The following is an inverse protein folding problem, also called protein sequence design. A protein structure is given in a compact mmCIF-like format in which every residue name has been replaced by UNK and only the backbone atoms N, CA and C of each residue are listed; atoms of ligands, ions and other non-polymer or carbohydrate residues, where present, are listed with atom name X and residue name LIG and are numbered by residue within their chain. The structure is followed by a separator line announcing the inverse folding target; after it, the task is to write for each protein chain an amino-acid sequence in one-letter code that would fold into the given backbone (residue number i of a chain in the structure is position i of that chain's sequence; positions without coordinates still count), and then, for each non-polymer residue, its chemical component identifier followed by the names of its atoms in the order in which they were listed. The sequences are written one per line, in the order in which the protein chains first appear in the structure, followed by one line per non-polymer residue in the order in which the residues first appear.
data_IF_599019712865
#
_entry.id   IF_599019712865
#
_cell.length_a   1.000
_cell.length_b   1.000
_cell.length_c   1.000
_cell.angle_alpha   90.00
_cell.angle_beta   90.00
_cell.angle_gamma   90.00
#
_symmetry.space_group_name_H-M   'P 1'
#
loop_
_entity.id
_entity.type
_entity.pdbx_description
1 polymer ?
#
# COMPACT_ATOMS: atom_id res chain seq x y z
N UNK A 1 -19.08 -4.02 -15.18
CA UNK A 1 -18.43 -3.82 -13.75
C UNK A 1 -19.44 -4.31 -12.85
N UNK A 2 -18.94 -4.59 -12.11
CA UNK A 2 -20.01 -5.19 -10.41
C UNK A 2 -19.91 -4.09 -9.76
N UNK A 3 -20.36 -3.31 -8.48
CA UNK A 3 -19.82 -2.66 -7.32
C UNK A 3 -18.55 -2.98 -6.81
N UNK A 4 -18.20 -4.18 -6.66
CA UNK A 4 -17.02 -3.89 -6.15
C UNK A 4 -16.12 -3.60 -6.87
N UNK A 5 -16.06 -3.83 -8.36
CA UNK A 5 -14.63 -3.47 -9.08
C UNK A 5 -14.91 -1.67 -9.08
N UNK A 6 -15.89 -1.20 -8.97
CA UNK A 6 -16.09 0.46 -8.85
C UNK A 6 -15.19 0.83 -7.71
N UNK A 7 -15.72 0.62 -6.66
CA UNK A 7 -15.01 0.38 -5.26
C UNK A 7 -13.58 0.59 -4.96
N UNK A 8 -13.08 0.11 -5.71
CA UNK A 8 -11.80 -0.42 -5.46
C UNK A 8 -11.03 0.52 -6.36
N UNK A 9 -11.51 0.92 -7.77
CA UNK A 9 -10.65 1.79 -8.26
C UNK A 9 -11.47 3.20 -7.78
N UNK A 10 -11.97 3.34 -6.81
CA UNK A 10 -12.25 5.09 -6.03
C UNK A 10 -11.61 4.80 -4.66
N UNK A 11 -11.18 3.85 -4.10
CA UNK A 11 -10.20 3.99 -2.86
C UNK A 11 -8.85 3.62 -3.07
N UNK A 12 -8.51 2.89 -4.79
CA UNK A 12 -7.21 3.44 -5.40
C UNK A 12 -6.90 4.69 -5.24
N UNK A 13 -7.93 5.70 -5.72
CA UNK A 13 -7.59 7.16 -6.03
C UNK A 13 -7.18 7.91 -5.17
N UNK A 14 -8.80 7.33 -4.27
CA UNK A 14 -7.89 8.31 -2.47
C UNK A 14 -6.71 7.96 -2.19
N UNK A 15 -6.55 6.86 -2.46
CA UNK A 15 -5.01 6.65 -1.89
C UNK A 15 -3.93 7.47 -2.44
N UNK A 16 -3.82 7.97 -3.69
CA UNK A 16 -2.93 8.11 -4.01
C UNK A 16 -3.28 10.18 -4.36
N UNK A 17 -4.44 10.17 -3.31
CA UNK A 17 -4.91 11.65 -4.01
C UNK A 17 -4.63 12.31 -2.78
N UNK A 18 -4.48 11.34 -1.61
CA UNK A 18 -4.13 11.64 -0.08
C UNK A 18 -2.47 11.61 0.25
N UNK A 19 -1.91 10.78 -0.90
CA UNK A 19 -0.27 11.62 -0.89
C UNK A 19 0.27 12.62 -2.07
N UNK A 20 -0.75 12.99 -2.78
CA UNK A 20 -0.87 14.32 -3.70
C UNK A 20 -0.12 13.61 -5.12
N UNK A 21 0.28 12.58 -5.20
CA UNK A 21 1.03 11.86 -6.53
C UNK A 21 -0.22 10.81 -7.40
N UNK A 22 -1.53 11.40 -7.15
CA UNK A 22 -2.90 10.56 -8.58
C UNK A 22 -1.82 10.43 -9.92
N UNK A 23 -1.43 11.76 -10.17
CA UNK A 23 -1.19 11.65 -11.73
C UNK A 23 0.21 11.40 -11.86
N UNK A 24 1.14 10.72 -10.84
CA UNK A 24 2.67 10.62 -10.56
C UNK A 24 2.97 9.49 -10.84
N UNK A 25 3.25 8.74 -12.00
CA UNK A 25 3.31 7.09 -11.87
C UNK A 25 4.47 6.93 -11.45
N UNK A 26 5.24 7.20 -11.71
CA UNK A 26 6.65 7.31 -11.16
C UNK A 26 6.73 7.21 -9.45
N UNK A 27 6.57 8.24 -8.79
CA UNK A 27 6.25 8.41 -7.24
C UNK A 27 5.52 7.54 -7.03
N UNK A 28 4.26 7.11 -7.70
CA UNK A 28 3.78 6.17 -7.38
C UNK A 28 4.36 4.64 -6.94
N UNK A 29 5.19 4.21 -8.12
CA UNK A 29 5.97 2.76 -8.41
C UNK A 29 6.54 3.13 -7.03
N UNK A 30 7.75 4.24 -6.88
CA UNK A 30 8.63 4.90 -5.94
C UNK A 30 8.01 4.30 -4.44
N UNK A 31 6.79 4.82 -3.59
CA UNK A 31 5.86 4.48 -3.17
C UNK A 31 5.35 3.37 -2.45
N UNK A 32 4.90 2.68 -3.74
CA UNK A 32 4.89 0.90 -3.76
C UNK A 32 5.99 0.14 -3.12
N UNK A 33 7.36 0.81 -3.53
CA UNK A 33 8.89 -0.01 -3.60
C UNK A 33 8.79 -0.03 -1.87
N UNK A 34 8.53 0.80 -1.46
CA UNK A 34 8.78 1.31 -0.01
C UNK A 34 7.66 0.67 0.71
N UNK A 35 6.22 0.68 0.72
CA UNK A 35 5.62 0.03 1.25
C UNK A 35 5.51 -1.41 1.13
N UNK A 36 6.35 -1.99 0.35
CA UNK A 36 6.89 -3.02 0.38
C UNK A 36 8.14 -3.78 0.87
N UNK A 37 8.68 -3.08 0.86
CA UNK A 37 9.69 -3.61 1.54
C UNK A 37 9.70 -3.41 3.55
N UNK A 38 8.76 -3.06 3.74
CA UNK A 38 8.19 -3.00 4.97
C UNK A 38 6.97 -4.14 5.16
N UNK A 39 6.10 -4.31 4.51
CA UNK A 39 5.24 -5.32 4.43
C UNK A 39 5.44 -7.03 4.53
N UNK A 40 6.69 -7.13 3.63
CA UNK A 40 7.19 -8.58 3.06
C UNK A 40 7.59 -9.38 3.85
N UNK A 41 8.23 -8.34 4.50
CA UNK A 41 9.48 -9.14 6.07
C UNK A 41 8.50 -9.49 6.91
N UNK A 42 7.43 -9.03 7.41
CA UNK A 42 6.41 -9.35 8.14
C UNK A 42 5.54 -10.49 7.84
N UNK A 43 4.86 -9.67 6.66
CA UNK A 43 4.55 -11.16 5.94
C UNK A 43 4.69 -12.65 6.17
N UNK A 44 6.20 -12.62 5.70
CA UNK A 44 6.91 -13.74 5.41
C UNK A 44 6.90 -14.13 6.96
N UNK A 45 7.15 -13.82 8.19
CA UNK A 45 7.45 -14.35 9.67
C UNK A 45 5.66 -14.98 10.11
N UNK A 46 4.77 -14.09 9.51
CA UNK A 46 3.22 -14.38 9.80
C UNK A 46 3.06 -15.47 9.15
N UNK A 47 3.37 -15.82 7.89
CA UNK A 47 2.91 -16.74 7.25
C UNK A 47 3.45 -18.33 7.90
N UNK A 48 5.41 -18.47 8.35
CA UNK A 48 5.60 -19.23 8.74
C UNK A 48 5.38 -19.55 10.22
N UNK A 49 4.71 -18.66 10.77
CA UNK A 49 4.38 -18.43 12.02
C UNK A 49 3.01 -18.97 12.96
N UNK A 50 1.92 -18.93 12.09
CA UNK A 50 0.91 -19.44 12.13
C UNK A 50 0.36 -18.91 12.18
N UNK A 51 -0.19 -17.62 11.79
CA UNK A 51 -0.97 -16.80 12.46
C UNK A 51 -2.35 -16.77 11.69
N UNK A 52 -3.36 -16.64 11.89
CA UNK A 52 -4.03 -15.81 11.17
C UNK A 52 -4.88 -13.98 10.37
N UNK A 53 -5.01 -14.29 9.11
CA UNK A 53 -4.96 -12.74 8.85
C UNK A 53 -5.24 -11.88 9.48
N UNK A 54 -6.81 -11.82 9.78
CA UNK A 54 -7.60 -11.14 10.36
C UNK A 54 -7.03 -10.62 11.33
N UNK A 55 -6.08 -10.81 12.04
CA UNK A 55 -5.61 -11.03 13.51
C UNK A 55 -4.00 -9.89 13.01
N UNK A 56 -3.33 -10.17 12.14
CA UNK A 56 -1.74 -9.63 11.64
C UNK A 56 -1.80 -7.96 11.97
N UNK A 57 -2.42 -7.77 10.95
CA UNK A 57 -2.21 -5.89 10.79
C UNK A 57 -2.56 -4.92 12.16
N UNK A 58 -3.39 -5.76 13.02
CA UNK A 58 -4.57 -5.15 14.43
C UNK A 58 -3.15 -4.86 15.00
N UNK A 59 -2.39 -6.29 15.33
CA UNK A 59 -1.30 -6.84 16.29
C UNK A 59 0.06 -5.90 15.72
N UNK A 60 0.23 -5.70 14.62
CA UNK A 60 1.36 -5.40 13.78
C UNK A 60 1.67 -4.25 13.75
N UNK A 61 0.41 -2.94 13.61
CA UNK A 61 0.30 -2.09 13.17
C UNK A 61 1.17 -0.43 13.78
N UNK A 62 1.54 -1.42 15.03
CA UNK A 62 2.53 -0.21 16.00
C UNK A 62 4.02 -0.32 15.20
N UNK A 63 4.02 -1.41 15.49
CA UNK A 63 5.17 -2.18 14.55
C UNK A 63 6.00 -1.43 13.21
N UNK A 64 4.32 -1.93 11.98
CA UNK A 64 4.53 -1.02 11.15
C UNK A 64 4.67 -0.08 10.48
N UNK A 65 3.93 0.91 11.73
CA UNK A 65 3.92 2.41 11.40
C UNK A 65 5.71 3.16 11.87
N UNK A 66 6.18 1.94 12.93
CA UNK A 66 7.76 2.87 13.07
C UNK A 66 8.39 2.68 11.84
N UNK A 67 8.24 1.17 11.71
CA UNK A 67 9.09 1.08 10.37
C UNK A 67 8.94 1.87 8.89
N UNK A 68 7.60 2.19 8.96
CA UNK A 68 6.86 3.41 7.68
C UNK A 68 7.57 4.62 8.10
N UNK A 69 7.77 5.38 9.09
CA UNK A 69 8.52 6.62 9.37
C UNK A 69 9.83 6.33 8.99
N UNK A 70 10.71 5.37 9.45
CA UNK A 70 11.79 4.81 9.25
C UNK A 70 12.67 5.35 7.57
N UNK A 71 11.28 4.77 6.94
CA UNK A 71 11.51 5.02 5.52
C UNK A 71 10.87 6.66 4.52
N UNK A 72 10.59 7.30 5.23
CA UNK A 72 9.92 8.64 5.11
C UNK A 72 10.99 9.58 4.23
N UNK A 73 12.03 9.54 4.68
CA UNK A 73 13.40 10.14 4.03
C UNK A 73 13.48 9.77 2.44
N UNK A 74 13.48 8.37 2.28
CA UNK A 74 13.34 7.71 1.46
C UNK A 74 12.10 7.93 0.20
N UNK A 75 11.19 8.71 0.69
CA UNK A 75 10.27 8.85 -0.26
C UNK A 75 9.97 10.32 -1.23
N UNK A 76 9.30 10.39 -2.46
CA UNK A 76 8.94 11.22 -3.49
C UNK A 76 9.29 12.39 -2.57
N UNK A 77 10.15 13.50 -2.89
CA UNK A 77 9.70 14.69 -2.92
C UNK A 77 8.28 15.64 -2.70
N UNK A 78 7.36 15.14 -3.79
CA UNK A 78 6.39 15.40 -3.62
C UNK A 78 5.18 14.81 -3.13
N UNK A 79 5.38 13.82 -2.38
CA UNK A 79 4.63 13.29 -1.03
C UNK A 79 5.35 13.54 0.28
N UNK A 80 6.08 13.84 0.32
CA UNK A 80 6.66 15.18 1.59
C UNK A 80 6.60 16.16 1.92
N UNK A 81 6.41 16.99 0.48
CA UNK A 81 6.00 18.10 0.45
C UNK A 81 4.55 18.21 1.00
N UNK A 82 3.82 17.08 -0.11
CA UNK A 82 2.12 17.09 0.28
C UNK A 82 1.49 16.97 1.96
N UNK A 83 2.28 15.88 2.47
CA UNK A 83 1.59 15.54 3.43
C UNK A 83 3.24 15.97 4.52
N UNK A 84 3.98 16.84 4.95
CA UNK A 84 4.42 17.12 5.91
C UNK A 84 5.19 17.04 7.20
N UNK A 85 3.33 16.29 8.24
CA UNK A 85 3.75 15.44 9.01
C UNK A 85 3.61 13.99 8.58
N UNK A 86 4.84 13.86 9.84
CA UNK A 86 5.21 12.56 9.62
C UNK A 86 4.59 11.11 10.09
N UNK A 87 3.95 11.47 10.90
CA UNK A 87 3.33 10.68 11.48
C UNK A 87 1.87 10.48 10.74
N UNK A 88 1.43 11.22 9.86
CA UNK A 88 -0.19 11.20 9.06
C UNK A 88 0.40 10.46 8.02
N UNK A 89 2.28 10.98 7.49
CA UNK A 89 2.12 10.50 6.18
C UNK A 89 2.37 8.83 6.72
N UNK A 90 2.90 8.57 7.81
CA UNK A 90 2.75 7.09 7.98
C UNK A 90 1.97 6.26 8.33
N UNK A 91 0.38 6.96 8.43
CA UNK A 91 -0.61 7.02 8.43
C UNK A 91 -1.45 6.34 7.17
N UNK A 92 -1.09 7.29 6.32
CA UNK A 92 -1.34 7.21 4.91
C UNK A 92 -0.54 5.85 4.38
N UNK A 93 0.98 5.61 4.53
CA UNK A 93 1.26 4.57 4.25
C UNK A 93 0.52 3.15 4.58
N UNK A 94 0.38 3.23 5.88
CA UNK A 94 -0.08 1.81 6.11
C UNK A 94 -1.53 1.77 5.44
N UNK A 95 -2.48 2.74 5.14
CA UNK A 95 -3.91 2.46 4.77
C UNK A 95 -3.30 2.06 3.37
N UNK A 96 -2.53 2.34 2.39
CA UNK A 96 -2.17 1.71 1.51
C UNK A 96 -1.91 0.48 1.46
N UNK A 97 -1.23 0.05 2.65
CA UNK A 97 -0.92 -1.60 3.21
C UNK A 97 -2.94 -2.30 3.21
N UNK A 98 -3.31 -1.69 4.29
CA UNK A 98 -4.55 -2.36 4.33
C UNK A 98 -5.41 -2.50 3.39
N UNK A 99 -5.17 -1.51 2.22
CA UNK A 99 -6.49 -1.03 1.27
C UNK A 99 -5.50 -2.90 -0.02
N UNK A 100 -4.73 -2.49 0.17
CA UNK A 100 -4.29 -3.62 -1.09
C UNK A 100 -4.01 -4.96 -0.26
N UNK A 101 -4.02 -4.99 1.09
CA UNK A 101 -3.96 -6.37 1.56
C UNK A 101 -5.04 -7.05 1.63
N UNK A 102 -6.56 -6.09 1.31
CA UNK A 102 -8.14 -6.39 1.38
C UNK A 102 -8.27 -7.24 0.15
N UNK A 103 -7.19 -6.82 -0.78
CA UNK A 103 -7.58 -7.39 -2.22
C UNK A 103 -6.74 -8.58 -2.76
N UNK A 104 -6.12 -9.26 -2.03
CA UNK A 104 -4.93 -10.10 -2.12
C UNK A 104 -5.34 -11.76 -1.89
N UNK A 105 -4.74 -12.37 -2.83
CA UNK A 105 -4.24 -13.80 -2.54
C UNK A 105 -2.65 -14.52 -2.50
N UNK A 106 -1.83 -13.09 -1.81
CA UNK A 106 -0.80 -13.55 -1.24
C UNK A 106 0.64 -12.04 -1.95
N UNK A 107 0.38 -11.12 -1.47
CA UNK A 107 0.33 -9.70 -2.44
C UNK A 107 0.49 -10.10 -3.74
N UNK A 108 -0.34 -11.10 -4.69
CA UNK A 108 0.17 -11.76 -5.66
C UNK A 108 0.36 -11.03 -6.90
N UNK A 109 1.50 -10.61 -7.16
CA UNK A 109 2.96 -11.18 -6.41
C UNK A 109 3.60 -10.08 -6.65
N UNK A 110 3.51 -9.42 -5.39
CA UNK A 110 4.72 -8.29 -4.93
C UNK A 110 4.71 -7.35 -6.21
N UNK A 111 4.61 -7.19 -7.35
CA UNK A 111 3.98 -6.43 -8.01
C UNK A 111 4.13 -7.52 -9.41
N UNK A 112 3.40 -7.22 -10.91
CA UNK A 112 3.75 -7.88 -11.62
C UNK A 112 3.50 -6.84 -12.93
N UNK A 113 3.16 -5.46 -13.03
CA UNK A 113 2.50 -4.93 -13.73
C UNK A 113 1.13 -4.40 -13.54
N UNK A 114 0.11 -3.52 -13.50
CA UNK A 114 -1.35 -3.36 -12.78
C UNK A 114 -2.43 -4.33 -13.17
N UNK A 115 -3.19 -5.22 -12.55
CA UNK A 115 -4.02 -5.99 -12.90
C UNK A 115 -5.16 -5.74 -12.75
N UNK A 116 -5.26 -4.57 -13.75
CA UNK A 116 -7.18 -4.02 -14.11
C UNK A 116 -6.60 -3.36 -15.60
N UNK A 117 -6.00 -3.95 -16.39
CA UNK A 117 -5.83 -3.53 -17.96
C UNK A 117 -5.40 -4.68 -18.65
N UNK A 118 -6.67 -5.43 -18.35
CA UNK A 118 -7.51 -6.67 -19.28
C UNK A 118 -8.64 -6.21 -19.66
N UNK A 119 -8.92 -5.23 -20.10
CA UNK A 119 -10.01 -5.37 -21.01
C UNK A 119 -9.27 -6.12 -22.49
N UNK A 120 -9.24 -7.08 -22.49
CA UNK A 120 -9.36 -8.28 -23.59
C UNK A 120 -10.49 -7.83 -24.27
N UNK A 121 -10.87 -7.05 -25.30
CA UNK A 121 -11.88 -6.74 -26.06
C UNK A 121 -11.63 -8.44 -26.81
N UNK A 122 -12.88 -8.76 -26.75
CA UNK A 122 -13.38 -9.84 -27.74
C UNK A 122 -14.73 -10.03 -27.36
#
# INVERSE_FOLDING_TARGET
MSSVGRRLLENEREAWEALGILNRPDDQACVLEIVLRVYAPMNNNYVFDGYPARRFLSSVKSELLVDLHYQIPHLPVAVRDHVPDENELSLHLYDLIRFKRRNDPAWSHILPEWGFLRDTAH
#
